data_IF_341911472748
#
_entry.id   IF_341911472748
#
_cell.length_a   1.000
_cell.length_b   1.000
_cell.length_c   1.000
_cell.angle_alpha   90.00
_cell.angle_beta   90.00
_cell.angle_gamma   90.00
#
_symmetry.space_group_name_H-M   'P 1'
#
loop_
_entity.id
_entity.type
_entity.pdbx_description
1 polymer ?
#
# COMPACT_ATOMS: atom_id res chain seq x y z
N UNK A 1 37.57 -16.44 -9.07
CA UNK A 1 36.77 -17.66 -7.87
C UNK A 1 34.94 -17.30 -8.16
N UNK A 2 34.21 -17.96 -8.59
CA UNK A 2 32.96 -17.71 -8.99
C UNK A 2 32.12 -18.40 -7.19
N UNK A 3 31.92 -16.97 -6.87
CA UNK A 3 31.22 -17.31 -5.22
C UNK A 3 29.65 -17.75 -6.10
N UNK A 4 29.92 -19.07 -5.11
CA UNK A 4 28.49 -20.03 -5.83
C UNK A 4 27.35 -19.27 -4.58
N UNK A 5 26.26 -19.11 -4.99
CA UNK A 5 24.86 -18.05 -4.90
C UNK A 5 24.74 -18.74 -3.01
N UNK A 6 24.63 -18.11 -2.06
CA UNK A 6 24.38 -18.17 -0.68
C UNK A 6 22.73 -18.46 -0.85
N UNK A 7 22.02 -19.44 -0.29
CA UNK A 7 20.70 -19.48 -0.56
C UNK A 7 20.36 -19.75 0.84
N UNK A 8 19.73 -18.19 1.30
CA UNK A 8 18.62 -18.29 2.80
C UNK A 8 17.30 -18.48 2.35
N UNK A 9 16.39 -18.75 3.94
CA UNK A 9 15.23 -19.45 3.82
C UNK A 9 14.77 -17.81 3.34
N UNK A 10 13.30 -17.63 2.86
CA UNK A 10 12.30 -16.42 2.89
C UNK A 10 11.36 -16.65 3.85
N UNK A 11 11.75 -15.19 4.95
CA UNK A 11 11.40 -15.13 5.83
C UNK A 11 10.09 -14.09 6.26
N UNK A 12 9.92 -13.20 5.18
CA UNK A 12 8.91 -12.48 5.21
C UNK A 12 7.36 -13.26 4.96
N UNK A 13 7.33 -13.99 3.41
CA UNK A 13 6.46 -14.87 3.35
C UNK A 13 6.15 -15.99 4.15
N UNK A 14 7.38 -16.79 4.76
CA UNK A 14 6.37 -17.72 5.79
C UNK A 14 6.49 -17.28 6.97
N UNK A 15 6.16 -15.88 7.98
CA UNK A 15 6.17 -15.82 9.03
C UNK A 15 4.75 -16.04 8.95
N UNK A 16 4.09 -16.94 9.76
CA UNK A 16 2.96 -17.24 10.69
C UNK A 16 2.13 -15.43 11.03
N UNK A 17 0.84 -15.14 10.70
CA UNK A 17 0.53 -14.06 11.06
C UNK A 17 0.37 -14.18 12.74
N UNK A 18 0.71 -13.51 13.39
CA UNK A 18 0.94 -13.33 14.94
C UNK A 18 -0.53 -12.12 14.89
N UNK A 19 -1.24 -12.34 16.03
CA UNK A 19 -2.70 -11.44 16.30
C UNK A 19 -1.85 -10.11 16.94
N UNK A 20 -2.46 -9.19 15.89
CA UNK A 20 -2.54 -7.68 16.75
C UNK A 20 -2.36 -7.77 18.42
N UNK A 21 -1.84 -6.96 19.41
CA UNK A 21 -1.92 -6.71 20.29
C UNK A 21 -3.55 -5.74 20.47
N UNK A 22 -4.28 -6.33 21.02
CA UNK A 22 -5.87 -6.08 21.55
C UNK A 22 -5.92 -4.83 21.70
N UNK A 23 -5.03 -4.07 21.98
CA UNK A 23 -4.68 -2.70 21.98
C UNK A 23 -4.88 -1.86 20.84
N UNK A 24 -4.46 -2.46 19.90
CA UNK A 24 -4.46 -1.56 18.09
C UNK A 24 -5.89 -1.48 18.08
N UNK A 25 -6.65 -2.29 18.06
CA UNK A 25 -8.12 -2.48 17.56
C UNK A 25 -8.72 -1.48 18.83
N UNK A 26 -8.64 -1.13 20.11
CA UNK A 26 -9.66 -0.41 20.84
C UNK A 26 -8.64 1.33 20.89
N UNK A 27 -7.79 1.20 20.50
CA UNK A 27 -7.03 2.55 19.88
C UNK A 27 -7.66 3.32 19.16
N UNK A 28 -7.49 2.22 17.50
CA UNK A 28 -8.11 2.67 16.71
C UNK A 28 -9.48 2.74 16.54
N UNK A 29 -10.15 2.80 17.13
CA UNK A 29 -12.00 3.20 17.75
C UNK A 29 -11.66 3.89 18.43
N UNK A 30 -11.11 4.14 19.52
CA UNK A 30 -11.59 5.40 20.26
C UNK A 30 -10.34 6.67 19.43
N UNK A 31 -9.69 6.47 18.59
CA UNK A 31 -9.51 7.62 18.02
C UNK A 31 -10.72 8.22 16.72
N UNK A 32 -11.48 7.10 16.40
CA UNK A 32 -11.91 7.36 15.44
C UNK A 32 -13.55 8.51 16.19
N UNK A 33 -14.41 8.21 17.52
CA UNK A 33 -14.65 9.03 18.48
C UNK A 33 -14.16 10.49 18.93
N UNK A 34 -12.56 10.03 19.13
CA UNK A 34 -12.22 11.74 19.73
C UNK A 34 -11.97 12.56 18.36
N UNK A 35 -11.56 12.10 17.34
CA UNK A 35 -11.20 12.57 15.74
C UNK A 35 -11.80 12.73 14.64
N UNK A 36 -12.15 13.47 13.92
CA UNK A 36 -12.68 13.49 12.24
C UNK A 36 -11.63 12.95 11.39
N UNK A 37 -11.70 12.79 10.17
CA UNK A 37 -11.44 11.94 9.05
C UNK A 37 -9.45 13.19 9.18
N UNK A 38 -9.72 14.14 9.09
CA UNK A 38 -8.82 14.86 8.96
C UNK A 38 -7.50 14.80 10.26
N UNK A 39 -8.34 15.48 11.21
CA UNK A 39 -8.03 15.18 12.41
C UNK A 39 -7.33 13.60 13.25
N UNK A 40 -7.38 12.26 12.63
CA UNK A 40 -6.83 11.06 12.40
C UNK A 40 -5.54 11.18 11.53
N UNK A 41 -5.87 11.78 9.97
CA UNK A 41 -4.55 11.70 9.33
C UNK A 41 -3.41 12.84 9.57
N UNK A 42 -3.76 13.67 10.39
CA UNK A 42 -2.67 14.65 11.31
C UNK A 42 -2.23 14.11 11.93
N UNK A 43 -2.81 13.29 13.20
CA UNK A 43 -1.93 12.14 13.66
C UNK A 43 -0.79 11.38 13.35
N UNK A 44 -1.28 11.16 11.69
CA UNK A 44 -0.31 10.01 11.20
C UNK A 44 1.58 10.79 11.13
N UNK A 45 1.37 12.14 11.16
CA UNK A 45 2.49 13.04 10.58
C UNK A 45 3.20 12.73 11.76
N UNK A 46 2.79 12.29 13.15
CA UNK A 46 3.80 12.35 14.02
C UNK A 46 4.55 11.15 14.14
N UNK A 47 3.70 10.18 13.97
CA UNK A 47 4.99 8.55 13.58
C UNK A 47 4.78 8.20 12.48
N UNK A 48 5.03 8.65 11.43
CA UNK A 48 4.93 9.10 10.01
C UNK A 48 7.20 8.34 9.79
N UNK A 49 7.47 8.82 10.61
CA UNK A 49 9.07 8.55 11.06
C UNK A 49 9.73 7.77 12.12
N UNK A 50 10.42 7.16 11.71
CA UNK A 50 11.07 6.60 13.09
C UNK A 50 10.90 5.21 13.00
N UNK A 51 11.63 4.08 13.39
CA UNK A 51 11.48 2.39 13.46
C UNK A 51 11.58 2.15 14.52
N UNK A 52 11.24 2.63 15.67
CA UNK A 52 10.72 1.95 17.04
C UNK A 52 9.31 1.38 16.82
N UNK A 53 9.63 0.64 18.24
CA UNK A 53 8.28 -0.24 18.25
C UNK A 53 6.88 0.50 18.05
N UNK A 54 6.73 1.73 18.99
CA UNK A 54 5.62 2.53 19.12
C UNK A 54 5.56 3.54 17.85
N UNK A 55 6.61 3.89 16.98
CA UNK A 55 6.51 4.53 16.08
C UNK A 55 5.54 3.41 14.67
N UNK A 56 6.07 2.18 14.83
CA UNK A 56 5.62 0.70 14.11
C UNK A 56 4.11 0.99 14.32
N UNK A 57 3.82 0.84 15.27
CA UNK A 57 2.25 0.37 16.13
C UNK A 57 1.06 1.66 15.87
N UNK A 58 1.90 2.99 16.03
CA UNK A 58 1.06 4.06 16.01
C UNK A 58 0.91 3.79 14.36
N UNK A 59 1.76 3.97 13.30
CA UNK A 59 0.89 3.53 11.54
C UNK A 59 0.18 2.54 11.30
N UNK A 60 0.38 1.35 12.07
CA UNK A 60 -0.79 -0.05 11.65
C UNK A 60 -2.56 0.50 12.37
N UNK A 61 -2.21 1.58 13.82
CA UNK A 61 -3.35 1.61 14.01
C UNK A 61 -4.52 3.02 13.21
N UNK A 62 -3.17 4.01 12.74
CA UNK A 62 -4.27 4.88 11.88
C UNK A 62 -4.37 4.06 10.67
N UNK A 63 -3.66 3.14 10.22
CA UNK A 63 -4.21 2.82 9.16
C UNK A 63 -5.77 1.88 9.38
N UNK A 64 -5.41 1.27 10.48
CA UNK A 64 -7.16 0.70 10.94
C UNK A 64 -8.04 1.44 10.79
N UNK A 65 -7.99 3.01 12.05
CA UNK A 65 -8.38 3.70 11.99
C UNK A 65 -9.25 4.43 10.77
N UNK A 66 -8.26 4.50 9.39
CA UNK A 66 -8.51 5.17 8.32
C UNK A 66 -9.02 4.37 7.49
N UNK A 67 -8.73 3.14 6.89
CA UNK A 67 -9.22 2.69 6.07
C UNK A 67 -10.60 1.68 6.07
N UNK A 68 -10.86 1.05 5.39
CA UNK A 68 -12.10 0.36 5.36
C UNK A 68 -12.27 -0.67 5.66
N UNK A 69 -11.11 -1.46 6.30
CA UNK A 69 -10.85 -2.72 6.52
C UNK A 69 -9.20 -3.25 6.39
N UNK A 70 -8.81 -3.63 7.71
CA UNK A 70 -7.10 -3.73 7.54
C UNK A 70 -7.20 -5.07 8.57
N UNK A 71 -6.35 -6.50 8.22
CA UNK A 71 -6.34 -7.66 8.54
C UNK A 71 -5.08 -7.13 9.88
N UNK A 72 -4.82 -8.50 10.17
CA UNK A 72 -3.94 -8.80 11.47
C UNK A 72 -2.39 -8.56 11.18
N UNK A 73 -1.60 -8.25 11.75
CA UNK A 73 0.01 -8.35 11.53
C UNK A 73 0.29 -6.94 10.39
N UNK A 74 -0.38 -5.80 9.74
CA UNK A 74 -0.02 -4.75 9.15
C UNK A 74 1.54 -3.89 9.33
N UNK A 75 2.28 -4.09 9.07
CA UNK A 75 3.42 -3.50 9.13
C UNK A 75 3.82 -2.39 7.94
N UNK A 76 3.68 -1.14 8.52
CA UNK A 76 3.83 -0.16 7.55
C UNK A 76 5.09 0.40 8.25
N UNK A 77 6.13 0.66 6.97
CA UNK A 77 7.44 1.39 7.30
C UNK A 77 7.42 2.92 7.46
N UNK A 78 9.04 3.57 7.86
CA UNK A 78 9.02 5.19 7.87
C UNK A 78 8.81 5.77 6.63
N UNK A 79 8.29 6.62 6.80
CA UNK A 79 7.89 7.40 5.45
C UNK A 79 7.10 6.81 4.57
N UNK A 80 6.15 5.97 4.52
CA UNK A 80 5.21 5.41 3.80
C UNK A 80 3.71 7.23 3.61
N UNK A 81 3.64 6.90 2.82
CA UNK A 81 2.72 8.42 2.59
C UNK A 81 1.53 7.72 1.72
N UNK A 82 0.28 8.66 1.81
CA UNK A 82 -0.92 7.77 1.32
C UNK A 82 -1.46 9.21 0.87
N UNK A 83 -2.53 9.12 0.31
CA UNK A 83 -3.78 9.69 0.02
C UNK A 83 -5.18 8.77 -0.29
N UNK A 84 -6.34 9.58 0.40
CA UNK A 84 -7.66 8.80 0.31
C UNK A 84 -7.51 6.86 0.71
N UNK A 85 -7.17 6.84 1.87
CA UNK A 85 -6.66 5.63 2.46
C UNK A 85 -8.21 5.26 3.41
N UNK A 86 -9.32 6.00 3.02
CA UNK A 86 -10.24 5.69 3.36
C UNK A 86 -10.89 4.85 2.12
N UNK A 87 -10.50 4.39 0.80
CA UNK A 87 -10.76 3.56 0.25
C UNK A 87 -9.83 2.39 -0.14
N UNK A 88 -9.68 2.03 0.81
CA UNK A 88 -8.77 1.00 1.37
C UNK A 88 -9.07 -0.13 1.59
N UNK A 89 -9.23 -1.43 1.34
CA UNK A 89 -8.91 -2.52 2.06
C UNK A 89 -7.53 -3.45 2.20
N UNK A 90 -7.30 -3.40 3.41
CA UNK A 90 -5.79 -4.24 3.33
C UNK A 90 -5.95 -5.57 4.05
N UNK A 91 -5.86 -6.72 3.69
CA UNK A 91 -5.56 -8.16 4.24
C UNK A 91 -4.67 -8.47 5.48
N UNK A 92 -4.52 -9.72 5.89
CA UNK A 92 -3.29 -10.29 6.78
C UNK A 92 -2.28 -10.15 6.44
N UNK A 93 -1.38 -9.76 7.14
CA UNK A 93 0.59 -10.14 6.92
C UNK A 93 0.59 -9.00 5.83
N UNK A 94 0.54 -8.28 5.61
CA UNK A 94 0.99 -7.33 4.75
C UNK A 94 1.76 -6.19 5.36
N UNK A 95 2.82 -6.31 4.53
CA UNK A 95 4.15 -5.02 4.82
C UNK A 95 4.52 -4.08 3.78
N UNK A 96 4.81 -3.09 4.03
CA UNK A 96 4.35 -2.01 3.00
C UNK A 96 5.88 -0.95 3.84
N UNK A 97 6.38 -1.49 2.51
CA UNK A 97 8.37 -1.34 2.55
C UNK A 97 9.28 0.16 2.87
N UNK A 98 9.03 0.78 3.25
CA UNK A 98 10.07 2.25 3.51
C UNK A 98 9.24 3.54 2.46
N UNK A 99 9.39 4.70 2.80
CA UNK A 99 8.87 5.75 1.52
C UNK A 99 8.19 4.92 0.70
N UNK A 100 7.09 4.04 0.35
CA UNK A 100 6.21 3.56 -0.23
C UNK A 100 5.32 4.82 -0.46
N UNK A 101 4.32 5.01 -1.71
CA UNK A 101 3.27 6.21 -1.65
C UNK A 101 1.77 5.71 -2.36
N UNK A 102 1.50 5.60 -1.75
CA UNK A 102 -0.05 4.84 -1.78
C UNK A 102 -1.10 5.61 -2.08
N UNK A 103 -1.41 6.13 -3.25
CA UNK A 103 -2.26 7.22 -3.24
C UNK A 103 -3.73 6.47 -3.89
N UNK A 104 -4.69 6.48 -3.37
CA UNK A 104 -6.31 6.60 -3.64
C UNK A 104 -6.42 7.82 -4.08
N UNK A 105 -8.22 7.45 -5.02
CA UNK A 105 -8.94 8.53 -4.62
C UNK A 105 -10.21 8.60 -4.20
N UNK A 106 -10.95 9.44 -3.83
CA UNK A 106 -12.49 9.37 -3.39
C UNK A 106 -13.32 8.94 -3.61
N UNK A 107 -13.03 8.70 -5.35
CA UNK A 107 -13.93 7.56 -5.98
C UNK A 107 -13.16 6.43 -6.48
N UNK A 108 -12.41 6.14 -5.74
CA UNK A 108 -11.25 5.03 -6.38
C UNK A 108 -11.82 3.66 -5.22
N UNK A 109 -10.90 2.43 -6.03
CA UNK A 109 -11.13 1.17 -4.97
C UNK A 109 -9.45 0.61 -4.65
N UNK A 110 -9.06 0.72 -3.82
CA UNK A 110 -7.85 -0.51 -3.41
C UNK A 110 -8.16 -1.78 -2.40
N UNK A 111 -7.74 -2.81 -3.47
CA UNK A 111 -7.57 -4.23 -2.38
C UNK A 111 -6.45 -4.70 -2.28
N UNK A 112 -5.38 -4.58 -1.44
CA UNK A 112 -4.57 -5.24 -1.39
C UNK A 112 -4.87 -6.61 -0.26
N UNK A 113 -4.06 -7.93 -1.00
CA UNK A 113 -4.87 -9.26 0.01
C UNK A 113 -4.11 -9.81 0.77
N UNK A 114 -3.90 -10.20 1.02
CA UNK A 114 -3.01 -11.45 2.38
C UNK A 114 -1.53 -11.87 1.73
N UNK A 115 -0.72 -11.67 3.02
CA UNK A 115 0.98 -11.79 2.71
C UNK A 115 1.57 -11.33 1.72
N UNK A 116 0.90 -10.19 1.15
CA UNK A 116 1.91 -9.07 0.08
C UNK A 116 2.46 -8.24 0.80
N UNK A 117 3.96 -8.42 0.27
CA UNK A 117 5.18 -7.54 0.30
C UNK A 117 5.42 -6.71 -0.65
N UNK A 118 5.30 -5.52 0.06
CA UNK A 118 5.52 -3.80 -1.01
C UNK A 118 6.88 -3.55 -0.51
N UNK A 119 7.64 -3.47 -1.40
CA UNK A 119 8.96 -3.24 -1.29
C UNK A 119 9.02 -1.25 -1.28
N UNK A 120 10.17 -0.56 -0.47
CA UNK A 120 10.31 0.39 -0.11
C UNK A 120 10.59 1.25 -1.72
N UNK A 121 9.95 2.18 -1.50
CA UNK A 121 10.17 3.49 -2.54
C UNK A 121 9.34 2.98 -3.66
N UNK A 122 8.25 2.61 -3.59
CA UNK A 122 7.06 2.10 -4.48
C UNK A 122 5.87 3.05 -4.68
N UNK A 123 5.31 3.23 -5.55
CA UNK A 123 4.28 4.19 -5.98
C UNK A 123 2.99 3.37 -6.63
N UNK A 124 1.67 3.98 -5.96
CA UNK A 124 0.69 3.29 -6.14
C UNK A 124 0.11 4.10 -6.69
N UNK A 125 -0.59 5.21 -7.87
CA UNK A 125 -1.53 5.35 -8.33
C UNK A 125 -3.07 4.51 -8.16
N UNK A 126 -3.44 3.65 -7.36
CA UNK A 126 -4.64 3.12 -6.63
C UNK A 126 -6.05 3.71 -6.79
N UNK A 127 -6.42 3.54 -8.38
CA UNK A 127 -7.50 4.34 -8.37
C UNK A 127 -8.73 3.40 -8.75
N UNK A 128 -8.42 2.38 -9.57
CA UNK A 128 -8.80 0.66 -9.35
C UNK A 128 -7.70 -0.75 -9.56
N UNK A 129 -7.33 -0.82 -7.99
CA UNK A 129 -6.23 -1.41 -7.83
C UNK A 129 -6.72 -2.67 -7.32
N UNK A 130 -6.02 -3.89 -7.64
CA UNK A 130 -6.36 -5.43 -6.83
C UNK A 130 -5.02 -5.83 -6.73
N UNK A 131 -4.45 -6.70 -5.73
CA UNK A 131 -3.16 -6.67 -5.32
C UNK A 131 -3.60 -7.93 -4.69
N UNK A 132 -3.51 -9.14 -5.34
CA UNK A 132 -4.22 -10.88 -4.64
C UNK A 132 -3.08 -11.24 -4.00
N UNK A 133 -3.22 -12.31 -2.95
CA UNK A 133 -2.84 -12.75 -1.92
C UNK A 133 -1.26 -13.65 -2.81
N UNK A 134 -0.30 -13.17 -1.07
CA UNK A 134 1.20 -13.70 -1.91
C UNK A 134 1.90 -13.51 -2.75
N UNK A 135 1.44 -11.72 -3.56
CA UNK A 135 1.88 -10.89 -4.15
C UNK A 135 3.58 -10.56 -3.69
N UNK A 136 4.91 -10.71 -4.29
CA UNK A 136 6.22 -9.82 -4.12
C UNK A 136 6.11 -9.03 -5.07
N UNK A 137 6.33 -7.35 -3.93
CA UNK A 137 6.49 -6.13 -5.16
C UNK A 137 7.91 -5.73 -5.20
N UNK A 138 8.81 -5.77 -6.06
CA UNK A 138 9.64 -5.48 -5.99
C UNK A 138 10.04 -3.33 -5.74
N UNK A 139 10.79 -3.22 -4.72
CA UNK A 139 11.56 -2.47 -4.68
C UNK A 139 11.53 -1.21 -5.10
N UNK A 140 10.69 0.14 -5.85
CA UNK A 140 11.01 1.31 -6.94
C UNK A 140 10.12 0.73 -7.87
N UNK A 141 9.32 -0.02 -7.37
CA UNK A 141 8.25 -0.87 -8.97
C UNK A 141 6.63 0.18 -8.61
N UNK A 142 6.02 0.38 -9.83
CA UNK A 142 5.49 1.82 -9.57
C UNK A 142 3.63 0.93 -10.82
N UNK A 143 2.72 1.76 -10.12
CA UNK A 143 1.49 1.34 -10.74
C UNK A 143 0.48 2.58 -11.01
N UNK A 144 0.39 2.98 -12.31
CA UNK A 144 -0.51 3.67 -12.66
C UNK A 144 -2.02 3.26 -13.21
N UNK A 145 -3.22 3.71 -12.13
CA UNK A 145 -4.33 3.47 -12.78
C UNK A 145 -5.02 4.41 -13.66
N UNK A 146 -4.17 4.99 -14.09
CA UNK A 146 -4.91 6.29 -15.35
C UNK A 146 -4.05 6.72 -15.93
N UNK A 147 -4.35 7.31 -17.32
CA UNK A 147 -3.50 8.08 -18.55
C UNK A 147 -3.92 9.16 -18.76
N UNK A 148 -3.78 10.20 -19.41
CA UNK A 148 -4.48 10.78 -20.03
C UNK A 148 -4.56 10.52 -21.45
N UNK A 149 -5.73 11.30 -22.12
CA UNK A 149 -6.70 10.02 -23.60
C UNK A 149 -5.48 10.59 -24.72
N UNK A 150 -4.46 11.90 -24.42
CA UNK A 150 -4.25 12.40 -25.83
C UNK A 150 -5.26 12.74 -26.74
N UNK A 151 -6.34 13.30 -26.63
CA UNK A 151 -7.42 13.60 -27.24
C UNK A 151 -8.34 14.79 -26.48
N UNK A 152 -8.80 15.76 -27.78
CA UNK A 152 -7.86 16.44 -28.92
C UNK A 152 -6.43 16.42 -28.92
N UNK A 153 -6.17 15.96 -29.84
CA UNK A 153 -4.50 16.22 -30.40
C UNK A 153 -3.51 17.39 -29.80
N UNK A 154 -4.41 18.71 -30.40
CA UNK A 154 -4.57 20.01 -30.56
C UNK A 154 -4.16 21.08 -29.06
N UNK A 155 -4.39 20.14 -28.23
CA UNK A 155 -4.46 20.78 -26.53
C UNK A 155 -3.26 20.02 -25.96
N UNK A 156 -2.58 20.94 -24.92
CA UNK A 156 -1.60 20.10 -23.91
C UNK A 156 -2.20 18.80 -23.66
N UNK A 157 -1.34 17.82 -23.44
CA UNK A 157 -1.94 16.68 -22.26
C UNK A 157 -2.46 16.68 -21.27
N UNK A 158 -1.56 17.25 -20.63
CA UNK A 158 -2.08 18.02 -19.02
C UNK A 158 -3.57 18.13 -18.90
N UNK A 159 -4.53 18.38 -19.91
CA UNK A 159 -5.66 19.42 -20.29
C UNK A 159 -6.56 18.74 -21.05
N UNK A 160 -6.10 17.16 -20.95
CA UNK A 160 -7.13 16.31 -21.83
C UNK A 160 -7.76 15.12 -20.77
N UNK A 161 -8.67 14.73 -20.77
CA UNK A 161 -9.59 13.55 -20.32
C UNK A 161 -8.72 12.61 -19.34
N UNK A 162 -8.82 12.09 -18.59
CA UNK A 162 -7.87 10.86 -18.21
C UNK A 162 -9.10 9.31 -18.08
N UNK A 163 -8.26 8.17 -18.86
CA UNK A 163 -8.81 7.04 -18.92
C UNK A 163 -8.44 6.03 -17.70
N UNK A 164 -8.97 5.66 -17.44
CA UNK A 164 -9.46 5.09 -15.82
C UNK A 164 -9.06 3.44 -16.27
N UNK A 165 -8.39 2.75 -15.92
CA UNK A 165 -8.25 1.22 -16.30
C UNK A 165 -7.93 0.03 -14.83
N UNK A 166 -8.61 -0.45 -14.86
CA UNK A 166 -8.49 -1.22 -13.34
C UNK A 166 -7.28 -2.26 -13.14
N UNK A 167 -6.51 -2.29 -12.65
CA UNK A 167 -4.75 -2.97 -12.95
C UNK A 167 -5.15 -4.13 -11.85
N UNK A 168 -5.12 -5.48 -12.03
CA UNK A 168 -4.79 -6.64 -11.28
C UNK A 168 -3.50 -7.42 -11.40
N UNK A 169 -3.22 -7.04 -9.82
CA UNK A 169 -1.70 -8.16 -9.76
C UNK A 169 -2.42 -9.52 -9.30
N UNK A 170 -2.39 -10.53 -10.13
CA UNK A 170 -2.82 -11.92 -9.21
C UNK A 170 -2.23 -12.77 -8.48
N UNK A 171 -2.57 -13.60 -7.61
CA UNK A 171 -1.86 -14.60 -6.51
C UNK A 171 -0.85 -15.02 -7.17
N UNK A 172 -0.04 -14.90 -6.34
CA UNK A 172 1.85 -15.50 -6.37
C UNK A 172 2.42 -14.61 -7.25
N UNK A 173 2.20 -13.50 -8.30
CA UNK A 173 3.10 -12.45 -8.89
C UNK A 173 3.91 -12.38 -8.43
N UNK A 174 5.66 -12.28 -8.47
CA UNK A 174 6.57 -11.18 -8.58
C UNK A 174 6.83 -10.33 -9.30
N UNK A 175 6.90 -8.90 -8.64
CA UNK A 175 7.13 -7.40 -9.67
C UNK A 175 8.37 -7.49 -9.11
N UNK A 176 9.07 -7.39 -10.33
CA UNK A 176 10.52 -7.31 -10.31
C UNK A 176 10.94 -5.35 -10.19
N UNK A 177 12.05 -5.26 -9.45
CA UNK A 177 12.26 -3.49 -8.96
C UNK A 177 12.22 -2.82 -10.15
N UNK A 178 12.19 -1.84 -9.85
CA UNK A 178 11.55 -0.39 -10.64
C UNK A 178 10.55 -0.80 -11.73
N UNK A 179 9.48 -2.00 -11.84
CA UNK A 179 9.21 -2.44 -12.77
C UNK A 179 7.67 -1.38 -12.76
N UNK A 180 7.34 -0.71 -13.92
CA UNK A 180 6.43 0.08 -14.04
C UNK A 180 4.97 -0.78 -14.49
N UNK A 181 3.96 -1.01 -13.82
CA UNK A 181 2.36 -1.76 -14.27
C UNK A 181 1.69 -0.47 -14.69
N UNK A 182 1.07 -0.42 -15.84
CA UNK A 182 0.73 0.23 -16.81
C UNK A 182 -0.89 0.34 -16.74
N UNK A 183 -2.03 1.57 -16.40
CA UNK A 183 -3.19 1.24 -16.69
C UNK A 183 -3.94 -0.21 -17.47
N UNK A 184 -4.87 -1.21 -16.76
CA UNK A 184 -5.63 -1.80 -17.42
C UNK A 184 -4.53 -3.17 -17.83
N UNK A 185 -3.47 -3.31 -16.83
CA UNK A 185 -2.77 -4.78 -16.98
C UNK A 185 -3.03 -5.46 -16.13
N UNK A 186 -2.87 -7.13 -16.60
CA UNK A 186 -3.20 -7.78 -15.49
C UNK A 186 -2.18 -8.70 -15.57
N UNK A 187 -1.45 -9.20 -14.43
CA UNK A 187 -0.29 -10.19 -14.24
C UNK A 187 -0.20 -11.43 -13.58
#
# INVERSE_FOLDING_TARGET
>A
MSSKPRLVAAVHGRKRTAADPAFFYALAEWMKTQFNHDGIVEQYSRYMHGGDVMNSAMRAVIWRAIARRVGAGLQVGEGVGFKHLETFEVGESVFIGAQAYLQGRFDGTCVIGNNVWIGPQSYFDARNLVIEDHVGWGPGAKVLGSSHTGLPVDVPIIQTDLDIKPVRIEAWADIGTNAVILPGVTV
#
